data_IF_708056214288
#
_entry.id   IF_708056214288
#
_cell.length_a   1.000
_cell.length_b   1.000
_cell.length_c   1.000
_cell.angle_alpha   90.00
_cell.angle_beta   90.00
_cell.angle_gamma   90.00
#
_symmetry.space_group_name_H-M   'P 1'
#
loop_
_entity.id
_entity.type
_entity.pdbx_description
1 polymer ?
#
# COMPACT_ATOMS: atom_id res chain seq x y z
N UNK A 1 22.27 2.37 -0.96
CA UNK A 1 22.22 1.31 -2.19
C UNK A 1 23.24 1.46 -3.14
N UNK A 2 24.98 0.62 -2.77
CA UNK A 2 26.25 0.58 -3.13
C UNK A 2 26.04 0.88 -5.08
N UNK A 3 25.78 1.52 -5.91
CA UNK A 3 25.63 1.47 -7.05
C UNK A 3 27.06 0.88 -7.40
N UNK A 4 28.36 1.08 -6.85
CA UNK A 4 29.62 0.63 -7.46
C UNK A 4 29.96 -0.97 -7.12
N UNK A 5 29.04 -1.22 -6.21
CA UNK A 5 29.04 -2.25 -5.96
C UNK A 5 28.28 -3.81 -7.44
N UNK A 6 27.80 -2.75 -7.96
CA UNK A 6 26.87 -3.19 -9.80
C UNK A 6 28.05 -3.11 -10.62
N UNK A 7 29.06 -3.46 -11.31
CA UNK A 7 29.98 -3.87 -11.87
C UNK A 7 29.68 -4.89 -13.00
N UNK A 8 28.91 -4.64 -13.73
CA UNK A 8 28.42 -5.89 -15.17
C UNK A 8 29.06 -4.97 -16.58
N UNK A 9 29.16 -5.74 -17.20
CA UNK A 9 29.07 -5.50 -18.81
C UNK A 9 27.77 -5.15 -19.58
N UNK A 10 26.63 -5.48 -19.19
CA UNK A 10 25.47 -5.26 -19.77
C UNK A 10 24.85 -4.45 -19.20
N UNK A 11 23.65 -4.01 -20.21
CA UNK A 11 22.67 -3.09 -19.58
C UNK A 11 22.46 -2.82 -17.94
N UNK A 12 22.51 -1.39 -17.27
CA UNK A 12 22.04 -0.72 -16.46
C UNK A 12 20.84 -0.96 -16.42
N UNK A 13 19.93 -1.55 -15.46
CA UNK A 13 18.41 -1.16 -15.40
C UNK A 13 18.23 -0.95 -14.03
N UNK A 14 17.67 -0.03 -13.60
CA UNK A 14 17.45 0.81 -11.58
C UNK A 14 15.69 0.44 -12.07
N UNK A 15 15.37 0.00 -10.82
CA UNK A 15 13.98 -0.46 -10.49
C UNK A 15 13.56 0.59 -9.11
N UNK A 16 13.30 1.27 -9.35
CA UNK A 16 13.48 2.20 -7.92
C UNK A 16 11.88 2.07 -7.62
N UNK A 17 11.20 1.67 -6.62
CA UNK A 17 9.93 1.88 -5.89
C UNK A 17 10.20 3.28 -4.55
N UNK A 18 9.08 4.13 -5.15
CA UNK A 18 9.25 4.97 -4.04
C UNK A 18 7.60 5.39 -3.91
N UNK A 19 7.63 6.21 -2.98
CA UNK A 19 6.50 6.99 -2.63
C UNK A 19 6.51 8.57 -2.26
N UNK A 20 7.57 9.15 -2.95
CA UNK A 20 8.12 10.30 -2.54
C UNK A 20 7.66 10.95 -4.13
N UNK A 21 7.53 12.51 -4.40
CA UNK A 21 7.53 13.25 -5.17
C UNK A 21 8.90 13.84 -5.60
N UNK A 22 9.56 13.74 -4.84
CA UNK A 22 11.37 14.65 -4.90
C UNK A 22 12.12 13.58 -4.18
N UNK A 23 13.60 13.45 -5.34
CA UNK A 23 14.42 12.92 -4.85
C UNK A 23 15.41 13.46 -4.27
N UNK A 24 16.43 12.98 -3.35
CA UNK A 24 17.84 13.85 -2.96
C UNK A 24 19.02 13.42 -4.29
N UNK A 25 20.02 14.27 -3.96
CA UNK A 25 21.04 14.24 -4.97
C UNK A 25 21.46 12.47 -5.27
N UNK A 26 21.99 12.21 -4.05
CA UNK A 26 22.69 10.86 -4.29
C UNK A 26 21.33 10.18 -5.10
N UNK A 27 20.00 9.78 -4.82
CA UNK A 27 19.20 8.74 -5.15
C UNK A 27 19.38 9.60 -7.18
N UNK A 28 18.91 11.11 -7.19
CA UNK A 28 19.25 11.38 -8.74
C UNK A 28 20.83 10.58 -9.38
N UNK A 29 21.59 10.80 -8.67
CA UNK A 29 23.10 10.43 -9.28
C UNK A 29 22.93 8.89 -9.38
N UNK A 30 22.32 7.91 -8.42
CA UNK A 30 22.14 6.59 -8.60
C UNK A 30 20.69 6.24 -9.79
N UNK A 31 20.02 7.12 -10.22
CA UNK A 31 19.10 6.71 -11.50
C UNK A 31 19.89 7.52 -12.58
N UNK A 32 20.56 8.21 -13.00
CA UNK A 32 21.46 8.53 -13.76
C UNK A 32 22.64 7.75 -14.27
N UNK A 33 22.93 7.48 -13.38
CA UNK A 33 24.17 6.21 -14.24
C UNK A 33 23.16 4.58 -14.64
N UNK A 34 22.15 4.36 -14.53
CA UNK A 34 21.43 3.58 -15.08
C UNK A 34 21.09 3.78 -16.59
N UNK A 35 21.32 2.85 -17.88
CA UNK A 35 20.75 2.67 -19.09
C UNK A 35 19.12 2.90 -18.97
N UNK A 36 18.39 2.68 -18.06
CA UNK A 36 17.10 2.37 -18.26
C UNK A 36 16.43 2.20 -17.03
N UNK A 37 15.23 3.14 -16.54
CA UNK A 37 14.24 3.02 -15.24
C UNK A 37 13.20 2.17 -15.66
N UNK A 38 13.16 1.22 -14.76
CA UNK A 38 11.46 0.84 -14.58
C UNK A 38 10.74 1.41 -13.31
N UNK A 39 9.74 1.04 -13.56
CA UNK A 39 8.69 2.10 -12.35
C UNK A 39 7.34 1.40 -12.59
N UNK A 40 6.78 1.32 -11.60
CA UNK A 40 5.51 0.53 -11.09
C UNK A 40 4.33 1.06 -11.53
N UNK A 41 4.53 2.75 -11.84
CA UNK A 41 2.83 3.42 -12.47
C UNK A 41 3.83 4.34 -13.37
N UNK A 42 2.36 4.78 -14.03
CA UNK A 42 2.38 5.91 -14.84
C UNK A 42 3.03 7.42 -13.66
N UNK A 43 2.29 7.45 -12.65
CA UNK A 43 2.81 8.74 -11.51
C UNK A 43 4.05 8.39 -11.08
N UNK A 44 4.39 7.05 -10.89
CA UNK A 44 6.17 7.25 -10.54
C UNK A 44 7.41 7.36 -12.18
N UNK A 45 6.80 7.34 -13.40
CA UNK A 45 7.36 7.98 -13.99
C UNK A 45 7.24 9.20 -14.70
N UNK A 46 6.38 9.82 -14.76
CA UNK A 46 5.82 11.48 -14.34
C UNK A 46 7.03 12.13 -13.42
N UNK A 47 7.07 11.44 -11.80
CA UNK A 47 8.08 12.22 -11.27
C UNK A 47 9.43 11.96 -11.78
N UNK A 48 9.54 10.53 -11.81
CA UNK A 48 11.28 10.46 -12.59
C UNK A 48 11.97 11.58 -13.72
N UNK A 49 10.63 11.77 -14.58
CA UNK A 49 10.86 12.27 -15.74
C UNK A 49 10.93 13.99 -15.43
N UNK A 50 10.03 14.42 -14.31
CA UNK A 50 10.55 15.80 -13.96
C UNK A 50 11.61 16.25 -13.07
N UNK A 51 12.21 14.92 -12.75
CA UNK A 51 13.92 15.69 -12.41
C UNK A 51 14.61 15.21 -12.87
N UNK A 52 14.45 14.52 -13.86
CA UNK A 52 15.78 13.56 -14.18
C UNK A 52 15.72 13.45 -15.95
N UNK A 53 16.50 14.02 -16.85
CA UNK A 53 16.69 14.21 -17.92
C UNK A 53 16.82 12.38 -18.70
N UNK A 54 16.65 11.82 -19.67
CA UNK A 54 17.28 10.46 -19.31
C UNK A 54 17.50 10.68 -21.44
N UNK A 55 18.75 10.28 -21.87
CA UNK A 55 19.42 10.69 -23.24
C UNK A 55 18.86 9.62 -23.80
N UNK A 56 18.91 8.10 -23.70
CA UNK A 56 18.74 6.74 -24.64
C UNK A 56 17.66 5.86 -24.23
N UNK A 57 17.56 5.53 -22.71
CA UNK A 57 16.55 4.33 -22.33
C UNK A 57 15.50 4.64 -22.07
N UNK A 58 15.37 5.93 -21.46
CA UNK A 58 13.89 6.43 -21.17
C UNK A 58 13.67 5.46 -20.26
N UNK A 59 11.87 6.10 -19.07
CA UNK A 59 11.68 5.20 -17.78
C UNK A 59 10.36 4.83 -18.89
N UNK A 60 10.61 3.07 -18.44
CA UNK A 60 9.37 2.58 -18.74
C UNK A 60 8.62 1.54 -17.76
N UNK A 61 7.17 2.31 -17.83
CA UNK A 61 6.12 1.48 -16.89
C UNK A 61 6.35 -0.08 -16.51
N UNK A 62 6.68 -0.97 -15.56
CA UNK A 62 6.03 -2.10 -15.62
C UNK A 62 5.81 -2.14 -14.40
N UNK A 63 4.08 -2.45 -14.49
CA UNK A 63 3.73 -2.92 -12.91
C UNK A 63 3.77 -4.28 -12.46
N UNK A 64 3.22 -4.21 -11.09
CA UNK A 64 3.55 -5.59 -10.61
C UNK A 64 2.70 -6.06 -10.27
N UNK A 65 2.74 -7.53 -10.80
CA UNK A 65 1.89 -8.57 -10.61
C UNK A 65 1.32 -8.95 -9.13
N UNK A 66 0.11 -9.63 -8.82
CA UNK A 66 -0.20 -10.72 -8.12
C UNK A 66 -0.29 -12.13 -8.43
N UNK A 67 -0.08 -12.93 -7.06
CA UNK A 67 -0.37 -14.46 -7.83
C UNK A 67 -2.04 -15.21 -7.34
N UNK A 68 -2.43 -14.83 -8.57
CA UNK A 68 -3.92 -15.32 -8.15
C UNK A 68 -4.36 -16.88 -8.06
N UNK A 69 -3.21 -17.56 -8.38
CA UNK A 69 -3.49 -19.19 -7.77
C UNK A 69 -3.44 -18.84 -6.55
N UNK A 70 -2.98 -18.47 -5.68
CA UNK A 70 -2.74 -17.83 -4.29
C UNK A 70 -4.18 -17.33 -3.80
N UNK A 71 -4.27 -16.06 -4.47
CA UNK A 71 -5.16 -14.72 -3.82
C UNK A 71 -6.46 -14.87 -4.87
N UNK A 72 -7.18 -15.66 -4.49
CA UNK A 72 -8.56 -16.39 -4.97
C UNK A 72 -10.01 -15.28 -4.43
N UNK A 73 -10.69 -15.08 -5.78
CA UNK A 73 -12.05 -14.68 -4.90
C UNK A 73 -12.73 -15.33 -3.91
N UNK A 74 -12.97 -14.90 -2.85
CA UNK A 74 -13.73 -15.92 -1.63
C UNK A 74 -14.58 -14.97 -1.16
N UNK A 75 -15.98 -15.47 -0.96
CA UNK A 75 -17.12 -14.64 -0.28
C UNK A 75 -16.92 -14.63 1.67
N UNK A 76 -17.03 -14.20 1.92
CA UNK A 76 -17.21 -13.63 3.58
C UNK A 76 -18.72 -13.94 3.65
N UNK A 77 -18.60 -14.84 4.62
CA UNK A 77 -20.23 -15.08 4.53
C UNK A 77 -21.19 -14.95 5.86
N UNK A 78 -20.88 -14.23 6.80
CA UNK A 78 -21.15 -13.69 7.98
C UNK A 78 -20.85 -12.59 8.57
N UNK A 79 -21.96 -12.02 9.25
CA UNK A 79 -22.00 -11.22 10.34
C UNK A 79 -20.58 -11.24 11.31
N UNK A 80 -19.59 -10.10 11.92
CA UNK A 80 -19.81 -8.93 11.61
C UNK A 80 -18.80 -8.83 10.07
N UNK A 81 -19.63 -7.14 9.98
CA UNK A 81 -18.79 -6.90 8.33
C UNK A 81 -17.32 -6.37 8.61
N UNK A 82 -16.55 -6.91 7.67
CA UNK A 82 -15.32 -7.25 7.93
C UNK A 82 -14.39 -5.86 7.45
N UNK A 83 -14.02 -4.75 8.10
CA UNK A 83 -12.79 -3.89 7.25
C UNK A 83 -11.53 -4.25 7.94
N UNK A 84 -10.53 -4.46 6.92
CA UNK A 84 -9.47 -4.88 6.77
C UNK A 84 -8.37 -3.57 6.34
N UNK A 85 -6.66 -3.56 6.67
CA UNK A 85 -6.06 -3.38 6.21
C UNK A 85 -5.14 -3.80 7.10
N UNK A 86 -3.77 -3.69 6.44
CA UNK A 86 -2.64 -4.48 6.33
C UNK A 86 -1.42 -3.83 5.97
N UNK A 87 -0.26 -3.73 6.56
CA UNK A 87 1.35 -3.18 6.06
C UNK A 87 1.93 -2.50 7.04
N UNK A 88 3.04 -1.60 7.14
CA UNK A 88 3.49 -1.08 8.02
C UNK A 88 2.39 -0.39 8.99
N UNK A 89 2.69 0.29 10.07
CA UNK A 89 2.44 1.28 10.89
C UNK A 89 3.05 2.61 10.01
N UNK A 90 2.49 3.63 9.57
CA UNK A 90 2.92 4.66 9.35
C UNK A 90 1.87 5.64 8.88
N UNK A 91 2.74 7.31 9.17
CA UNK A 91 1.39 8.33 8.65
C UNK A 91 0.99 8.05 7.43
N UNK A 92 2.04 7.92 6.32
CA UNK A 92 1.91 7.73 5.06
C UNK A 92 0.69 6.82 4.95
N UNK A 93 0.53 5.50 5.21
CA UNK A 93 -0.52 4.76 5.05
C UNK A 93 -1.64 4.96 5.58
N UNK A 94 -1.59 5.96 6.50
CA UNK A 94 -3.37 6.58 6.45
C UNK A 94 -3.87 6.17 7.82
N UNK A 95 -2.73 5.71 8.24
CA UNK A 95 -3.40 4.95 9.54
C UNK A 95 -4.20 6.21 10.97
N UNK A 96 -3.23 7.08 10.90
CA UNK A 96 -3.79 8.66 11.69
C UNK A 96 -5.37 8.58 11.35
N UNK A 97 -5.45 8.87 10.18
CA UNK A 97 -6.45 8.94 9.50
C UNK A 97 -7.79 8.16 9.65
N UNK A 98 -7.48 7.04 9.55
CA UNK A 98 -8.50 5.57 8.84
C UNK A 98 -9.11 5.44 10.36
N UNK A 99 -8.60 5.26 11.53
CA UNK A 99 -8.85 5.28 13.04
C UNK A 99 -9.71 6.67 13.25
N UNK A 100 -9.68 7.74 12.82
CA UNK A 100 -10.93 8.71 12.42
C UNK A 100 -11.92 8.53 11.92
N UNK A 101 -11.77 8.20 10.48
CA UNK A 101 -12.78 7.88 9.85
C UNK A 101 -13.58 6.70 10.27
N UNK A 102 -12.96 5.35 10.95
CA UNK A 102 -13.96 4.59 11.92
C UNK A 102 -14.88 4.54 12.56
N UNK A 103 -13.82 5.60 13.52
CA UNK A 103 -14.58 6.21 14.61
C UNK A 103 -15.68 7.17 14.36
N UNK A 104 -15.96 7.58 13.60
CA UNK A 104 -16.58 8.39 13.07
C UNK A 104 -17.81 8.17 12.38
N UNK A 105 -17.68 6.86 12.02
CA UNK A 105 -18.36 6.35 10.31
C UNK A 105 -19.60 5.05 11.52
N UNK A 106 -18.94 4.85 12.78
CA UNK A 106 -19.95 3.49 13.28
C UNK A 106 -20.00 4.01 14.83
N UNK A 107 -21.09 3.47 15.37
CA UNK A 107 -20.96 3.57 16.51
C UNK A 107 -21.38 1.86 17.34
N UNK A 108 -21.11 2.04 18.49
CA UNK A 108 -21.45 0.43 19.50
C UNK A 108 -21.53 -0.37 19.19
N UNK A 109 -22.84 -0.21 18.54
CA UNK A 109 -24.03 -1.06 18.52
C UNK A 109 -24.14 -1.78 16.91
N UNK A 110 -23.11 -1.13 16.23
CA UNK A 110 -23.10 -1.55 14.88
C UNK A 110 -22.48 -2.85 14.60
N UNK A 111 -22.69 -3.92 13.59
CA UNK A 111 -22.15 -5.11 13.37
C UNK A 111 -20.95 -4.84 12.69
N UNK A 112 -19.64 -4.22 13.34
CA UNK A 112 -18.69 -4.08 12.55
C UNK A 112 -17.58 -4.65 12.78
N UNK A 113 -16.42 -4.75 12.91
CA UNK A 113 -15.05 -4.86 12.69
C UNK A 113 -14.21 -4.07 12.03
N UNK A 114 -12.82 -3.46 12.97
CA UNK A 114 -11.70 -3.52 12.04
C UNK A 114 -10.64 -4.19 12.30
N UNK A 115 -9.81 -4.83 11.43
CA UNK A 115 -8.77 -5.68 11.38
C UNK A 115 -7.72 -5.20 11.02
N UNK A 116 -6.54 -4.72 12.12
CA UNK A 116 -5.63 -3.87 11.54
C UNK A 116 -3.81 -5.29 11.74
N UNK A 117 -3.63 -5.18 10.35
CA UNK A 117 -2.59 -6.44 10.22
C UNK A 117 -1.22 -5.85 10.20
N UNK A 118 -0.63 -4.70 10.82
CA UNK A 118 -0.02 -3.89 10.52
C UNK A 118 0.93 -4.13 11.74
N UNK A 119 2.20 -3.96 11.45
CA UNK A 119 3.56 -4.08 11.89
C UNK A 119 4.73 -3.45 11.40
N UNK A 120 6.12 -2.12 11.75
CA UNK A 120 6.50 -1.52 11.13
C UNK A 120 7.80 -2.17 12.07
N UNK A 121 9.00 -3.20 11.56
CA UNK A 121 10.06 -3.57 12.02
C UNK A 121 11.11 -2.58 12.53
N UNK A 122 10.93 -1.02 11.93
CA UNK A 122 12.15 0.08 12.09
C UNK A 122 11.51 0.84 13.39
N UNK A 123 10.38 0.72 13.70
CA UNK A 123 10.28 1.97 14.68
C UNK A 123 9.98 1.06 16.07
N UNK A 124 10.26 0.36 16.26
CA UNK A 124 10.43 -0.49 17.69
C UNK A 124 8.73 0.05 19.00
N UNK A 125 9.22 0.33 19.80
CA UNK A 125 8.28 0.42 20.52
C UNK A 125 6.90 1.73 19.96
N UNK A 126 7.26 2.37 18.64
CA UNK A 126 6.15 2.74 17.98
C UNK A 126 4.53 2.28 17.66
N UNK A 127 5.43 0.67 17.25
CA UNK A 127 4.52 -0.41 17.15
C UNK A 127 2.78 -0.40 18.08
N UNK A 128 3.46 -0.71 19.56
CA UNK A 128 2.77 -0.68 20.42
C UNK A 128 1.84 1.01 20.55
N UNK A 129 2.42 1.88 20.50
CA UNK A 129 1.80 3.38 20.94
C UNK A 129 0.93 3.62 19.48
N UNK A 130 1.02 2.86 18.35
CA UNK A 130 0.10 2.50 17.42
C UNK A 130 -1.54 1.73 17.74
N UNK A 131 -1.05 0.44 18.02
CA UNK A 131 -1.70 -0.33 18.84
C UNK A 131 -2.65 0.12 19.71
N UNK A 132 -1.95 1.11 21.04
CA UNK A 132 -2.70 1.50 22.13
C UNK A 132 -3.53 2.58 21.80
N UNK A 133 -3.03 3.58 20.30
CA UNK A 133 -3.67 4.51 20.42
C UNK A 133 -5.18 4.18 19.49
N UNK A 134 -5.09 2.83 18.74
CA UNK A 134 -6.17 2.24 18.24
C UNK A 134 -7.48 1.59 19.27
N UNK A 135 -6.61 0.88 20.44
CA UNK A 135 -7.22 -0.09 21.32
C UNK A 135 -7.93 0.87 22.81
N UNK A 136 -7.17 2.10 22.56
CA UNK A 136 -7.56 3.36 23.67
C UNK A 136 -9.02 4.35 22.86
N UNK A 137 -9.25 3.90 21.55
CA UNK A 137 -10.04 5.06 21.22
C UNK A 137 -11.55 4.26 21.00
N UNK A 138 -12.55 5.43 20.78
CA UNK A 138 -13.65 5.10 21.39
C UNK A 138 -14.75 3.82 20.86
N UNK A 139 -14.09 3.50 19.89
CA UNK A 139 -14.62 1.65 19.04
C UNK A 139 -13.45 0.67 19.12
N UNK A 140 -12.62 1.18 19.87
CA UNK A 140 -11.30 0.11 20.07
C UNK A 140 -11.74 -1.59 20.62
N UNK A 141 -13.05 -1.78 21.52
CA UNK A 141 -13.21 -3.05 21.47
C UNK A 141 -13.88 -3.74 20.27
N UNK A 142 -13.91 -3.03 18.74
CA UNK A 142 -14.36 -3.60 17.47
C UNK A 142 -13.20 -3.62 16.62
N UNK A 143 -11.81 -3.45 17.15
CA UNK A 143 -10.44 -3.15 16.47
C UNK A 143 -9.60 -4.45 16.75
N UNK A 144 -9.14 -5.06 16.13
CA UNK A 144 -8.50 -6.58 16.05
C UNK A 144 -7.47 -6.29 16.01
N UNK A 145 -6.44 -6.17 16.72
CA UNK A 145 -4.95 -6.55 16.59
C UNK A 145 -4.37 -7.96 15.52
N UNK A 146 -4.26 -7.85 14.50
CA UNK A 146 -3.78 -9.13 13.59
C UNK A 146 -2.23 -9.03 13.89
N UNK A 147 -1.44 -10.09 14.14
CA UNK A 147 -0.23 -10.09 14.03
C UNK A 147 0.62 -10.33 12.42
N UNK A 148 1.56 -9.69 12.93
CA UNK A 148 2.45 -9.85 11.33
C UNK A 148 2.47 -11.67 10.87
N UNK A 149 1.85 -11.86 9.51
CA UNK A 149 1.60 -13.20 9.32
C UNK A 149 3.21 -13.66 8.35
N UNK A 150 3.76 -14.72 8.55
CA UNK A 150 5.00 -15.73 8.14
C UNK A 150 4.91 -16.14 6.74
N UNK A 151 3.75 -16.14 6.06
CA UNK A 151 3.50 -16.60 4.71
C UNK A 151 2.44 -15.91 4.24
N UNK A 152 2.30 -16.10 2.96
CA UNK A 152 1.12 -15.29 1.70
C UNK A 152 -0.21 -15.99 2.06
N UNK A 153 0.28 -17.64 2.47
CA UNK A 153 -1.27 -18.50 2.44
C UNK A 153 -1.85 -17.76 3.85
N UNK A 154 -1.05 -17.57 4.55
CA UNK A 154 -2.20 -17.28 6.16
C UNK A 154 -2.52 -15.84 5.84
N UNK A 155 -1.75 -14.97 5.30
CA UNK A 155 -2.18 -13.49 4.50
C UNK A 155 -3.43 -13.36 4.30
N UNK A 156 -3.81 -14.12 2.78
CA UNK A 156 -4.55 -15.22 2.00
C UNK A 156 -5.76 -15.54 2.97
N UNK A 157 -5.71 -16.53 4.30
CA UNK A 157 -6.75 -16.76 5.14
C UNK A 157 -7.09 -15.41 5.95
N UNK A 158 -6.66 -14.60 6.14
CA UNK A 158 -6.94 -13.59 6.97
C UNK A 158 -8.12 -12.71 5.82
N UNK A 159 -7.56 -12.36 4.73
CA UNK A 159 -7.98 -11.49 3.59
C UNK A 159 -9.22 -12.20 3.11
N UNK A 160 -9.56 -13.47 2.93
CA UNK A 160 -10.90 -14.04 2.54
C UNK A 160 -11.64 -13.98 3.72
N UNK A 161 -11.11 -13.82 5.25
CA UNK A 161 -12.34 -13.92 5.98
C UNK A 161 -13.38 -11.95 6.10
N UNK A 162 -12.07 -11.39 5.47
CA UNK A 162 -12.73 -10.11 5.49
C UNK A 162 -13.30 -9.67 4.54
N UNK A 163 -14.55 -8.41 4.51
CA UNK A 163 -15.71 -7.78 3.48
C UNK A 163 -14.84 -6.61 2.85
N UNK A 164 -13.98 -5.96 3.56
CA UNK A 164 -13.74 -5.23 2.54
C UNK A 164 -12.30 -4.26 2.79
N UNK A 165 -11.51 -3.95 1.97
CA UNK A 165 -10.20 -3.51 2.33
C UNK A 165 -10.17 -1.97 2.55
N UNK A 166 -9.10 -1.39 3.41
CA UNK A 166 -9.20 -0.12 3.55
C UNK A 166 -7.37 0.61 3.66
N UNK A 167 -7.23 1.01 2.40
CA UNK A 167 -5.91 1.72 2.50
C UNK A 167 -5.80 3.24 1.55
N UNK A 168 -6.36 3.88 2.70
CA UNK A 168 -6.18 5.46 2.61
C UNK A 168 -5.22 6.02 2.69
N UNK A 169 -3.88 5.42 1.80
CA UNK A 169 -2.61 5.85 2.24
C UNK A 169 -2.59 7.31 1.37
N UNK A 170 -1.80 8.05 1.43
CA UNK A 170 -1.19 9.32 1.27
C UNK A 170 -0.29 9.20 -0.14
N UNK A 171 0.24 8.33 -0.67
CA UNK A 171 1.45 7.72 -1.39
C UNK A 171 1.67 6.23 -1.42
N UNK A 172 1.69 5.21 -2.66
CA UNK A 172 2.36 4.23 -2.82
C UNK A 172 3.00 4.30 -3.91
N UNK A 173 4.10 3.60 -3.60
CA UNK A 173 5.06 2.72 -4.90
C UNK A 173 4.27 1.60 -5.97
N UNK A 174 3.26 0.77 -5.36
CA UNK A 174 2.48 -0.07 -5.85
C UNK A 174 1.35 -0.42 -5.14
N UNK A 175 1.30 -0.82 -3.82
CA UNK A 175 0.05 -1.16 -2.48
C UNK A 175 0.39 -2.95 -3.54
N UNK A 176 0.85 -4.03 -2.34
CA UNK A 176 0.32 -5.12 -3.22
C UNK A 176 -0.49 -5.85 -2.08
N UNK A 177 -0.70 -5.02 -1.49
CA UNK A 177 -1.59 -5.32 -0.46
C UNK A 177 -2.74 -4.96 -0.66
N UNK A 178 -3.18 -4.12 -1.16
CA UNK A 178 -4.54 -3.37 -2.41
C UNK A 178 -4.67 -4.28 -2.97
N UNK A 179 -3.49 -4.61 -3.75
CA UNK A 179 -3.63 -5.40 -4.87
C UNK A 179 -4.45 -6.96 -4.57
N UNK A 180 -3.47 -7.35 -3.96
CA UNK A 180 -3.64 -8.89 -3.13
C UNK A 180 -5.39 -9.12 -2.71
N UNK A 181 -6.18 -8.06 -2.32
CA UNK A 181 -7.24 -7.86 -1.73
C UNK A 181 -8.09 -7.74 -2.64
N UNK A 182 -7.93 -6.68 -4.03
CA UNK A 182 -8.76 -6.97 -4.96
C UNK A 182 -8.90 -8.36 -5.56
N UNK A 183 -7.80 -9.11 -5.83
CA UNK A 183 -7.90 -10.39 -6.33
C UNK A 183 -8.69 -11.30 -5.40
N UNK A 184 -8.56 -11.29 -3.80
CA UNK A 184 -9.54 -12.12 -3.17
C UNK A 184 -11.16 -11.60 -3.42
N UNK A 185 -11.13 -10.88 -4.55
CA UNK A 185 -12.63 -10.18 -4.88
C UNK A 185 -13.53 -9.40 -4.11
N UNK A 186 -12.50 -9.10 -3.25
CA UNK A 186 -13.21 -8.19 -2.05
C UNK A 186 -13.40 -6.42 -2.35
N UNK A 187 -14.39 -5.95 -1.56
CA UNK A 187 -14.44 -4.44 -1.86
C UNK A 187 -13.37 -3.60 -1.41
N UNK A 188 -12.82 -2.82 -2.17
CA UNK A 188 -11.60 -1.52 -1.51
C UNK A 188 -12.23 -0.44 -1.20
N UNK A 189 -11.45 0.25 -0.22
CA UNK A 189 -11.71 1.47 -0.22
C UNK A 189 -9.97 2.25 -0.19
N UNK A 190 -9.80 2.92 -1.36
CA UNK A 190 -7.95 3.77 -1.74
C UNK A 190 -8.24 4.89 -1.90
N UNK A 191 -6.81 5.63 -1.81
CA UNK A 191 -7.34 7.23 -2.52
C UNK A 191 -6.82 6.64 -4.00
N UNK A 192 -7.70 7.97 -4.85
CA UNK A 192 -7.21 8.09 -6.13
C UNK A 192 -5.80 8.77 -6.43
N UNK A 193 -4.52 8.28 -5.67
CA UNK A 193 -4.11 9.11 -6.21
C UNK A 193 -2.24 8.14 -5.74
N UNK A 194 -1.12 8.59 -6.41
CA UNK A 194 -0.01 7.92 -7.18
C UNK A 194 -0.44 6.07 -7.59
N UNK A 195 0.58 5.20 -7.32
CA UNK A 195 0.23 3.61 -7.74
C UNK A 195 -0.57 3.27 -7.83
N UNK A 196 -1.90 3.71 -7.12
CA UNK A 196 -3.42 3.43 -6.67
C UNK A 196 -4.10 3.28 -8.39
N UNK A 197 -3.70 4.84 -8.89
CA UNK A 197 -4.32 4.79 -10.05
C UNK A 197 -4.01 4.17 -11.20
N UNK A 198 -3.43 3.27 -11.00
CA UNK A 198 -2.79 2.08 -11.97
C UNK A 198 -4.04 0.71 -12.07
N UNK A 199 -4.31 0.75 -11.37
CA UNK A 199 -5.71 -0.86 -11.15
C UNK A 199 -6.39 -0.17 -10.17
N UNK A 200 -6.59 0.71 -9.88
CA UNK A 200 -8.00 1.10 -8.89
C UNK A 200 -9.01 2.48 -9.89
N UNK A 201 -9.99 2.30 -10.01
CA UNK A 201 -11.39 3.30 -10.80
C UNK A 201 -12.64 2.50 -9.82
N UNK A 202 -13.08 3.99 -10.43
CA UNK A 202 -14.55 4.09 -9.84
C UNK A 202 -15.64 2.41 -10.32
N UNK A 203 -15.71 1.72 -11.26
CA UNK A 203 -15.85 0.96 -11.91
C UNK A 203 -15.20 -0.44 -10.91
N UNK A 204 -14.10 -0.67 -9.65
CA UNK A 204 -13.54 -1.32 -9.49
C UNK A 204 -13.11 -1.08 -7.45
N UNK A 205 -13.06 -0.09 -7.72
CA UNK A 205 -13.01 0.36 -6.10
C UNK A 205 -14.01 1.35 -5.15
N UNK A 206 -14.49 2.00 -3.95
CA UNK A 206 -14.70 3.03 -4.08
C UNK A 206 -13.65 3.81 -3.35
N UNK A 207 -13.66 4.74 -4.43
CA UNK A 207 -12.23 6.00 -4.49
C UNK A 207 -12.48 7.08 -3.39
N UNK A 208 -11.36 7.45 -2.72
CA UNK A 208 -11.40 8.91 -1.78
C UNK A 208 -10.59 9.56 -2.52
N UNK A 209 -11.28 11.13 -3.33
CA UNK A 209 -10.69 11.46 -4.07
C UNK A 209 -9.79 12.47 -2.90
N UNK A 210 -8.52 13.13 -3.34
CA UNK A 210 -7.65 13.84 -2.46
C UNK A 210 -7.55 14.96 -2.95
N UNK A 211 -7.98 16.39 -2.51
CA UNK A 211 -7.98 17.82 -3.14
C UNK A 211 -6.38 17.64 -3.30
N UNK A 212 -5.49 18.31 -4.44
CA UNK A 212 -3.97 18.49 -4.38
C UNK A 212 -3.73 19.12 -3.08
N UNK A 213 -2.23 18.53 -2.22
CA UNK A 213 -2.19 19.38 -1.17
C UNK A 213 -0.80 19.84 -1.28
#
# INVERSE_FOLDING_TARGET
>A
NDIHSHIGKGQHIGFPIFELTEFNEEEIVSMKHCDKIFVCSKWARQVVLNQIKFHSGGVHVVPLGVDTELFKPSKSSRAPTIFFNCGKWEKRKGHDFLLQCFNAAFIPSDNVELWMMCDNPFIGQGNQDWQNQYKSSPLGDKIRMIPRQCSHKDVYNIMKQSDCGVFPSRAEGWNLELLEMMACGKQVITTNYSAHTEFCNENNSHLIHTEDL
#
